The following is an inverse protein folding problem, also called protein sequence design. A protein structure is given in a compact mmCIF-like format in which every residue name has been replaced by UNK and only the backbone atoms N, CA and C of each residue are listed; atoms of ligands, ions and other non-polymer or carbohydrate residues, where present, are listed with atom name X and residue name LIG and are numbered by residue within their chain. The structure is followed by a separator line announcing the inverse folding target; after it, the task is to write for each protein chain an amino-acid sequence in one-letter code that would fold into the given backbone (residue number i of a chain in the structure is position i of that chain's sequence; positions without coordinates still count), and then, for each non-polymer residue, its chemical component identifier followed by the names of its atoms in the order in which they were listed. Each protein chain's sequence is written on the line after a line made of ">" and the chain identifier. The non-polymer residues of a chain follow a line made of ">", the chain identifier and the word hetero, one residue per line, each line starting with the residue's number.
data_IF_938319957871
#
_entry.id   IF_938319957871
#
_cell.length_a   1.000
_cell.length_b   1.000
_cell.length_c   1.000
_cell.angle_alpha   90.00
_cell.angle_beta   90.00
_cell.angle_gamma   90.00
#
_symmetry.space_group_name_H-M   'P 1'
#
loop_
_entity.id
_entity.type
_entity.pdbx_description
1 polymer ?
#
# COMPACT_ATOMS: atom_id res chain seq x y z
N UNK A 1 -15.83 5.45 21.72
CA UNK A 1 -14.78 4.42 21.58
C UNK A 1 -15.21 3.16 20.90
N UNK A 2 -13.68 3.23 19.88
CA UNK A 2 -14.03 2.45 18.90
C UNK A 2 -13.52 0.57 19.36
N UNK A 3 -14.48 0.06 19.44
CA UNK A 3 -14.69 -1.53 19.79
C UNK A 3 -13.36 -2.50 19.16
N UNK A 4 -12.91 -3.02 19.70
CA UNK A 4 -11.58 -4.19 18.94
C UNK A 4 -11.91 -4.28 17.50
N UNK A 5 -13.36 -5.13 17.84
CA UNK A 5 -13.56 -5.52 16.71
C UNK A 5 -14.21 -5.11 15.09
N UNK A 6 -14.31 -3.93 15.41
CA UNK A 6 -14.23 -2.36 14.62
C UNK A 6 -12.83 -2.12 13.51
N UNK A 7 -11.58 -3.47 13.78
CA UNK A 7 -10.66 -3.05 13.44
C UNK A 7 -10.06 -3.79 11.73
N UNK A 8 -10.38 -2.62 10.86
CA UNK A 8 -10.18 -3.37 9.42
C UNK A 8 -8.64 -3.23 9.19
N UNK A 9 -8.62 -4.58 8.49
CA UNK A 9 -6.96 -4.90 8.13
C UNK A 9 -6.90 -3.33 6.77
N UNK A 10 -5.54 -3.21 7.07
CA UNK A 10 -5.05 -2.18 6.06
C UNK A 10 -5.15 -2.77 4.78
N UNK A 11 -4.81 -3.86 4.59
CA UNK A 11 -5.47 -4.96 3.24
C UNK A 11 -6.95 -4.62 2.63
N UNK A 12 -7.46 -4.85 3.90
CA UNK A 12 -9.38 -4.93 3.64
C UNK A 12 -9.48 -3.11 3.05
N UNK A 13 -8.95 -2.21 4.15
CA UNK A 13 -9.28 -0.99 4.37
C UNK A 13 -8.55 -0.32 2.53
N UNK A 14 -8.10 -0.69 1.98
CA UNK A 14 -7.21 0.02 0.71
C UNK A 14 -7.93 -0.82 -0.32
N UNK A 15 -8.76 -1.92 -0.63
CA UNK A 15 -9.90 -2.06 -1.34
C UNK A 15 -10.71 -0.99 -2.04
N UNK A 16 -10.65 -0.65 -3.01
CA UNK A 16 -11.22 0.28 -4.01
C UNK A 16 -12.94 0.01 -3.58
N UNK A 17 -13.98 0.76 -3.26
CA UNK A 17 -15.48 1.01 -3.23
C UNK A 17 -15.86 -0.22 -4.85
N UNK A 18 -16.85 -0.52 -4.65
CA UNK A 18 -17.69 -1.43 -5.78
C UNK A 18 -17.24 0.35 -7.10
N UNK A 19 -17.39 -0.26 -8.40
CA UNK A 19 -17.23 0.70 -9.58
C UNK A 19 -16.46 1.81 -9.21
N UNK A 20 -15.15 1.68 -8.74
CA UNK A 20 -14.64 2.75 -8.19
C UNK A 20 -13.13 1.71 -8.64
N UNK A 21 -11.77 2.62 -9.06
CA UNK A 21 -10.39 1.60 -8.98
C UNK A 21 -9.37 3.05 -8.30
N UNK A 22 -8.60 2.08 -7.91
CA UNK A 22 -7.39 3.19 -7.05
C UNK A 22 -6.62 4.11 -8.04
N UNK A 23 -6.94 5.17 -7.60
CA UNK A 23 -6.02 6.50 -8.94
C UNK A 23 -4.90 6.80 -8.23
N UNK A 24 -4.72 6.93 -6.51
CA UNK A 24 -3.62 7.49 -6.25
C UNK A 24 -3.97 6.90 -4.36
N UNK A 25 -2.45 6.90 -4.13
CA UNK A 25 -2.34 6.50 -2.71
C UNK A 25 -1.32 7.24 -1.86
N UNK A 26 -1.57 7.54 -0.30
CA UNK A 26 -0.03 8.44 -0.11
C UNK A 26 -0.52 7.81 1.58
N UNK A 27 1.03 7.05 1.95
CA UNK A 27 0.64 6.45 3.13
C UNK A 27 1.68 6.69 3.94
N UNK A 28 1.65 6.94 5.31
CA UNK A 28 2.96 7.15 6.12
C UNK A 28 2.89 6.24 7.08
N UNK A 29 4.63 6.02 7.25
CA UNK A 29 4.72 5.06 8.41
C UNK A 29 6.07 4.97 8.64
N UNK A 30 6.35 4.38 9.84
CA UNK A 30 7.52 4.77 10.51
C UNK A 30 8.34 3.62 9.54
N UNK A 31 8.26 2.36 10.14
CA UNK A 31 8.99 1.65 9.51
C UNK A 31 8.59 0.76 8.47
N UNK A 32 9.18 0.88 6.91
CA UNK A 32 8.19 -0.25 5.73
C UNK A 32 8.63 -1.27 5.17
N UNK A 33 8.07 -2.30 5.54
CA UNK A 33 8.66 -3.23 5.12
C UNK A 33 8.20 -3.72 3.51
N UNK A 34 8.80 -3.92 2.38
CA UNK A 34 8.80 -3.87 1.30
C UNK A 34 7.28 -5.34 0.92
N UNK A 35 7.51 -6.34 2.00
CA UNK A 35 6.95 -7.28 1.18
C UNK A 35 5.17 -6.91 1.49
N UNK A 36 5.04 -6.16 2.58
CA UNK A 36 3.81 -5.71 3.16
C UNK A 36 3.49 -4.64 1.93
N UNK A 37 3.99 -3.64 1.34
CA UNK A 37 3.73 -2.70 0.93
C UNK A 37 3.67 -3.79 -1.19
N UNK A 38 4.06 -4.58 -1.61
CA UNK A 38 3.47 -5.41 -2.63
C UNK A 38 2.11 -5.79 -2.10
N UNK A 39 1.94 -6.42 -0.73
CA UNK A 39 0.75 -6.84 -0.77
C UNK A 39 -0.34 -5.71 -0.69
N UNK A 40 -0.01 -4.87 -0.10
CA UNK A 40 -1.09 -3.26 -0.30
C UNK A 40 -1.37 -3.15 -1.46
N UNK A 41 0.06 -3.11 -2.27
CA UNK A 41 -0.42 -2.87 -3.62
C UNK A 41 -1.42 -3.90 -4.59
N UNK A 42 -1.59 -5.45 -4.49
CA UNK A 42 -2.41 -6.28 -4.54
C UNK A 42 -3.40 -6.19 -4.34
N UNK A 43 -3.74 -5.91 -3.13
CA UNK A 43 -5.20 -5.70 -2.43
C UNK A 43 -5.81 -4.15 -3.24
N UNK A 44 -5.41 -3.26 -3.54
CA UNK A 44 -5.64 -2.29 -4.17
C UNK A 44 -5.54 -2.34 -5.78
N UNK A 45 -5.29 -3.51 -6.57
CA UNK A 45 -5.65 -3.81 -8.08
C UNK A 45 -6.63 -3.94 -8.01
N UNK A 46 -7.47 -4.10 -7.38
CA UNK A 46 -9.10 -5.61 -8.02
C UNK A 46 -8.62 -6.79 -8.59
N UNK A 47 -7.31 -7.33 -8.22
CA UNK A 47 -7.04 -8.53 -8.24
C UNK A 47 -8.08 -9.56 -7.61
N UNK A 48 -8.87 -10.82 -7.78
CA UNK A 48 -9.94 -11.44 -7.56
C UNK A 48 -9.15 -11.68 -6.05
N UNK A 49 -10.23 -12.11 -5.05
CA UNK A 49 -9.77 -12.26 -3.58
C UNK A 49 -9.10 -13.78 -3.85
N UNK A 50 -9.95 -14.62 -4.65
CA UNK A 50 -9.37 -15.96 -4.69
C UNK A 50 -8.06 -16.06 -5.17
N UNK A 51 -7.52 -15.84 -6.06
CA UNK A 51 -6.10 -15.60 -6.48
C UNK A 51 -5.15 -15.12 -5.41
N UNK A 52 -5.93 -14.05 -4.45
CA UNK A 52 -4.72 -13.92 -3.21
C UNK A 52 -4.19 -14.30 -2.91
N UNK A 53 -5.67 -15.01 -2.03
CA UNK A 53 -5.56 -16.51 -1.15
C UNK A 53 -4.94 -17.57 -1.65
N UNK A 54 -5.82 -18.35 -2.77
CA UNK A 54 -4.50 -19.56 -3.19
C UNK A 54 -4.00 -19.35 -4.97
N UNK A 55 -3.02 -18.88 -4.65
CA UNK A 55 -2.69 -18.28 -5.86
C UNK A 55 -2.09 -19.83 -6.68
N UNK A 56 -2.57 -20.16 -7.93
CA UNK A 56 -2.32 -21.09 -8.23
C UNK A 56 -0.88 -20.87 -9.58
N UNK A 57 0.14 -21.53 -9.89
CA UNK A 57 1.31 -21.47 -10.78
C UNK A 57 1.28 -20.59 -12.15
N UNK A 58 -0.33 -20.44 -12.53
CA UNK A 58 -0.55 -19.86 -14.03
C UNK A 58 -0.58 -18.26 -13.13
N UNK A 59 -0.66 -17.88 -11.94
CA UNK A 59 -1.51 -16.66 -11.44
C UNK A 59 -0.12 -15.76 -11.27
N UNK A 60 1.01 -16.68 -11.62
CA UNK A 60 2.34 -15.53 -10.73
C UNK A 60 2.85 -14.37 -11.94
N UNK A 61 2.49 -14.40 -13.27
CA UNK A 61 2.91 -13.41 -14.38
C UNK A 61 0.89 -12.38 -13.79
N UNK A 62 -0.39 -12.89 -14.02
CA UNK A 62 -1.05 -12.23 -13.68
C UNK A 62 -0.81 -10.66 -12.13
N UNK A 63 -0.08 -11.50 -11.40
CA UNK A 63 -0.23 -10.76 -9.67
C UNK A 63 1.43 -9.99 -9.89
N UNK A 64 2.12 -10.50 -10.79
CA UNK A 64 3.41 -9.30 -10.58
C UNK A 64 2.79 -8.47 -11.85
N UNK A 65 1.97 -8.37 -13.02
CA UNK A 65 1.56 -6.96 -14.06
C UNK A 65 0.57 -6.49 -12.60
N UNK A 66 0.03 -6.68 -12.05
CA UNK A 66 -0.94 -6.23 -10.77
C UNK A 66 -0.55 -5.12 -10.09
N UNK A 67 1.15 -5.91 -9.88
CA UNK A 67 1.64 -4.85 -8.87
C UNK A 67 2.60 -3.59 -9.81
N UNK A 68 3.06 -4.24 -10.77
CA UNK A 68 3.41 -2.87 -11.82
C UNK A 68 2.66 -1.80 -12.42
N UNK A 69 1.21 -2.63 -11.95
CA UNK A 69 0.68 -1.29 -12.82
C UNK A 69 0.04 -0.44 -11.57
N UNK A 70 0.39 -0.97 -10.59
CA UNK A 70 -0.74 -0.36 -8.99
C UNK A 70 0.40 0.49 -8.85
N UNK A 71 1.91 -0.11 -8.77
CA UNK A 71 2.71 0.21 -7.76
C UNK A 71 2.86 2.13 -7.49
N UNK A 72 2.88 2.36 -9.01
CA UNK A 72 3.09 3.65 -9.51
C UNK A 72 2.10 4.94 -8.81
N UNK A 73 0.84 4.08 -8.31
CA UNK A 73 0.13 4.84 -7.73
C UNK A 73 0.26 4.93 -6.39
N UNK A 74 1.32 4.46 -5.23
CA UNK A 74 1.32 5.17 -4.49
C UNK A 74 2.85 5.75 -4.00
N UNK A 75 2.61 6.74 -3.13
CA UNK A 75 3.73 7.44 -2.61
C UNK A 75 3.55 6.77 -1.20
N UNK A 76 4.57 6.31 -0.58
CA UNK A 76 4.77 5.99 0.88
C UNK A 76 6.16 6.58 1.87
N UNK A 77 5.76 7.35 2.70
CA UNK A 77 6.54 8.18 3.34
C UNK A 77 6.81 7.49 5.07
N UNK A 78 8.62 6.84 4.56
CA UNK A 78 8.80 6.24 6.06
C UNK A 78 9.90 7.07 6.79
N UNK A 79 10.33 6.86 7.69
CA UNK A 79 11.64 7.02 8.63
C UNK A 79 12.67 6.84 7.56
N UNK A 80 13.83 7.42 7.50
CA UNK A 80 14.79 7.45 7.19
C UNK A 80 15.56 6.01 7.43
N UNK A 81 15.91 5.31 6.83
CA UNK A 81 16.68 4.05 7.10
C UNK A 81 16.05 3.24 8.41
N UNK A 82 14.52 3.38 8.27
CA UNK A 82 13.60 2.35 8.72
C UNK A 82 13.09 1.38 7.53
N UNK A 83 13.49 1.23 6.56
CA UNK A 83 13.10 0.25 5.55
C UNK A 83 13.61 -1.25 5.89
N UNK A 84 12.79 -2.10 6.10
CA UNK A 84 12.93 -3.37 6.03
C UNK A 84 13.28 -4.30 4.56
N UNK A 85 14.16 -4.83 4.44
CA UNK A 85 14.11 -5.48 3.05
C UNK A 85 14.26 -6.77 3.31
N UNK A 86 13.54 -7.71 2.77
CA UNK A 86 13.44 -9.00 2.46
C UNK A 86 15.15 -10.33 2.17
N UNK A 87 15.22 -10.34 3.39
CA UNK A 87 16.53 -11.28 3.34
C UNK A 87 17.03 -11.99 1.45
N UNK A 88 16.09 -12.75 0.96
CA UNK A 88 15.70 -12.77 -0.17
C UNK A 88 15.30 -11.79 -1.21
N UNK A 89 16.33 -10.50 -1.99
CA UNK A 89 15.78 -9.75 -2.64
C UNK A 89 15.73 -10.04 -4.00
N UNK A 90 14.75 -9.93 -4.30
CA UNK A 90 13.98 -10.01 -5.87
C UNK A 90 13.73 -8.93 -6.65
N UNK A 91 14.19 -8.94 -7.76
CA UNK A 91 13.89 -7.80 -8.75
C UNK A 91 12.48 -7.21 -8.82
N UNK A 92 11.68 -7.22 -8.05
CA UNK A 92 10.11 -7.00 -8.06
C UNK A 92 10.28 -5.94 -7.28
N UNK A 93 11.16 -5.83 -5.94
CA UNK A 93 11.66 -4.87 -5.31
C UNK A 93 11.95 -3.51 -5.51
N UNK A 94 12.71 -3.73 -6.88
CA UNK A 94 12.68 -2.56 -7.34
C UNK A 94 11.93 -1.37 -8.30
N UNK A 95 10.84 -1.84 -8.80
CA UNK A 95 9.56 -1.58 -8.70
C UNK A 95 9.12 -0.10 -7.92
N UNK A 96 9.43 -0.48 -6.38
CA UNK A 96 8.59 -0.37 -5.26
C UNK A 96 9.69 1.39 -5.03
N UNK A 97 10.46 1.16 -5.38
CA UNK A 97 11.95 2.42 -5.38
C UNK A 97 11.04 3.51 -5.34
N UNK A 98 10.83 3.81 -6.49
CA UNK A 98 10.04 5.36 -7.17
C UNK A 98 9.32 5.62 -5.77
N UNK A 99 8.22 4.70 -5.31
CA UNK A 99 7.04 4.79 -4.46
C UNK A 99 7.39 4.79 -3.00
N UNK A 100 8.63 5.59 -2.48
CA UNK A 100 9.36 5.14 -1.39
C UNK A 100 9.74 6.50 -0.87
N UNK A 101 9.02 7.26 0.04
CA UNK A 101 10.32 8.64 0.36
C UNK A 101 10.41 8.29 1.60
N UNK A 102 11.85 8.28 1.44
CA UNK A 102 12.87 8.55 3.28
C UNK A 102 12.82 9.69 4.08
N UNK A 103 12.00 9.73 5.20
CA UNK A 103 11.85 11.03 5.66
C UNK A 103 12.50 11.02 6.86
N UNK A 104 13.97 12.43 7.48
CA UNK A 104 14.05 12.72 8.70
C UNK A 104 13.58 13.70 9.80
N UNK A 105 13.39 13.60 10.53
CA UNK A 105 13.18 14.58 11.27
C UNK A 105 13.81 15.78 11.31
N UNK A 106 13.44 17.19 11.06
CA UNK A 106 14.41 18.19 11.37
C UNK A 106 15.73 18.70 12.71
N UNK A 107 14.77 17.43 13.71
CA UNK A 107 15.29 17.56 14.95
C UNK A 107 15.97 16.41 15.64
N UNK A 108 17.08 16.58 15.81
CA UNK A 108 18.36 15.73 15.99
C UNK A 108 17.79 14.20 17.17
N UNK A 109 16.92 14.52 17.81
CA UNK A 109 15.70 13.31 18.84
C UNK A 109 14.81 13.18 18.18
N UNK A 110 14.35 14.05 17.10
CA UNK A 110 12.54 13.55 16.35
C UNK A 110 13.08 12.48 15.85
N UNK A 111 11.52 11.79 15.49
CA UNK A 111 11.47 10.55 14.14
C UNK A 111 10.19 10.75 13.80
N UNK A 112 10.05 10.17 12.41
CA UNK A 112 8.74 10.61 12.07
C UNK A 112 8.06 9.20 11.72
N UNK A 113 7.12 9.35 12.64
CA UNK A 113 6.21 8.32 12.86
C UNK A 113 4.70 8.78 12.95
N UNK A 114 4.05 9.35 11.89
CA UNK A 114 2.45 8.94 11.55
C UNK A 114 2.45 7.85 10.98
N UNK A 115 1.40 7.38 10.90
CA UNK A 115 0.55 6.48 10.94
C UNK A 115 -1.14 6.54 10.05
N UNK A 116 -0.92 7.40 9.16
CA UNK A 116 -2.30 7.65 7.92
C UNK A 116 -1.82 7.71 6.69
N UNK A 117 -3.09 7.28 6.18
CA UNK A 117 -3.32 6.66 4.88
C UNK A 117 -4.80 7.87 4.30
N UNK A 118 -3.87 8.56 2.66
CA UNK A 118 -5.18 8.64 2.21
C UNK A 118 -5.04 8.27 0.90
N UNK A 119 -6.80 7.90 0.46
CA UNK A 119 -6.39 6.65 -0.69
C UNK A 119 -7.83 7.96 -1.75
N UNK A 120 -7.35 7.95 -2.65
CA UNK A 120 -8.38 8.80 -3.97
C UNK A 120 -8.52 7.55 -5.13
N UNK A 121 -10.31 7.26 -5.04
CA UNK A 121 -10.89 6.70 -5.56
C UNK A 121 -11.16 7.06 -6.98
N UNK A 122 -11.43 6.66 -7.94
CA UNK A 122 -12.16 7.05 -9.24
C UNK A 122 -12.93 6.15 -9.94
N UNK A 123 -14.26 6.72 -10.76
CA UNK A 123 -15.07 5.73 -11.33
C UNK A 123 -15.02 6.68 -12.88
N UNK A 124 -15.10 4.95 -13.83
CA UNK A 124 -15.66 5.58 -15.21
C UNK A 124 -16.38 7.02 -15.37
N UNK A 125 -17.69 6.96 -14.39
CA UNK A 125 -17.81 8.84 -14.82
C UNK A 125 -16.54 9.85 -14.38
N UNK A 126 -15.85 9.56 -13.51
CA UNK A 126 -15.08 10.50 -13.36
C UNK A 126 -15.27 11.20 -12.50
N UNK A 127 -16.61 10.20 -11.08
CA UNK A 127 -16.23 10.91 -9.89
C UNK A 127 -15.71 10.25 -9.18
N UNK A 128 -15.25 10.71 -7.80
CA UNK A 128 -14.06 10.71 -7.31
C UNK A 128 -14.85 10.69 -5.37
N UNK A 129 -13.82 9.60 -5.01
CA UNK A 129 -13.92 9.65 -3.90
C UNK A 129 -12.78 9.49 -2.90
N UNK A 130 -12.42 9.68 -1.84
CA UNK A 130 -11.57 9.92 -1.47
C UNK A 130 -11.72 9.16 0.56
N UNK A 131 -10.59 8.23 0.96
CA UNK A 131 -10.52 7.70 2.27
C UNK A 131 -9.53 7.93 2.63
N UNK A 132 -9.83 8.21 4.22
CA UNK A 132 -8.62 8.31 5.25
C UNK A 132 -8.50 7.83 6.21
N UNK A 133 -7.85 7.02 6.69
CA UNK A 133 -7.46 6.18 7.67
C UNK A 133 -6.51 6.75 8.39
N UNK A 134 -6.32 6.18 9.61
CA UNK A 134 -5.64 6.37 10.90
C UNK A 134 -5.28 5.17 11.54
N UNK A 135 -4.21 4.70 11.47
CA UNK A 135 -3.93 3.46 12.03
C UNK A 135 -3.39 3.65 13.39
N UNK A 136 -3.31 2.67 14.05
CA UNK A 136 -2.97 2.52 15.47
C UNK A 136 -1.55 1.38 15.67
#
# INVERSE_FOLDING_TARGET
>A
MLNGYDRLLLTQAIVPPSGYALDEALGTTYSLDLLALVSVSLAASGVDAEILEKPEPGDALVLLEAVRRNICRFTICCQSGAIHVPREFKDVFLWLEPSVVEVSSPHENGVFHPKVWILRFIADTGAVRYRFLCLT
#
